data_IF_891044111960
#
_entry.id   IF_891044111960
#
_cell.length_a   1.000
_cell.length_b   1.000
_cell.length_c   1.000
_cell.angle_alpha   90.00
_cell.angle_beta   90.00
_cell.angle_gamma   90.00
#
_symmetry.space_group_name_H-M   'P 1'
#
loop_
_entity.id
_entity.type
_entity.pdbx_description
1 polymer ?
#
# COMPACT_ATOMS: atom_id res chain seq x y z
N UNK A 1 -25.04 -7.95 -50.45
CA UNK A 1 -24.45 -8.38 -49.39
C UNK A 1 -23.77 -7.14 -49.26
N UNK A 2 -24.47 -6.51 -48.01
CA UNK A 2 -23.70 -4.54 -47.71
C UNK A 2 -22.97 -5.26 -46.38
N UNK A 3 -21.34 -4.40 -47.09
CA UNK A 3 -19.67 -4.22 -46.86
C UNK A 3 -20.10 -3.49 -45.33
N UNK A 4 -20.43 -3.98 -44.55
CA UNK A 4 -20.07 -3.04 -43.12
C UNK A 4 -18.78 -2.32 -42.76
N UNK A 5 -18.61 -1.54 -43.08
CA UNK A 5 -16.98 -0.85 -42.97
C UNK A 5 -17.22 -0.48 -41.49
N UNK A 6 -16.45 -1.72 -40.51
CA UNK A 6 -16.60 -1.24 -39.01
C UNK A 6 -15.68 -0.33 -39.09
N UNK A 7 -16.22 0.51 -38.96
CA UNK A 7 -15.96 2.15 -38.13
C UNK A 7 -14.81 2.62 -36.65
N UNK A 8 -13.45 2.66 -37.28
CA UNK A 8 -12.63 2.37 -35.86
C UNK A 8 -12.82 4.01 -35.08
N UNK A 9 -13.48 4.71 -35.33
CA UNK A 9 -13.71 5.81 -34.79
C UNK A 9 -14.29 5.66 -33.22
N UNK A 10 -15.44 4.84 -33.12
CA UNK A 10 -16.57 4.20 -32.18
C UNK A 10 -15.13 3.79 -30.62
N UNK A 11 -14.08 2.93 -31.34
CA UNK A 11 -13.71 3.00 -30.31
C UNK A 11 -12.57 3.51 -29.51
N UNK A 12 -11.72 4.50 -30.60
CA UNK A 12 -11.55 5.70 -29.50
C UNK A 12 -12.07 6.42 -28.56
N UNK A 13 -13.28 6.88 -28.96
CA UNK A 13 -14.19 7.50 -28.44
C UNK A 13 -14.70 7.21 -27.17
N UNK A 14 -14.57 5.68 -26.66
CA UNK A 14 -15.12 4.43 -25.92
C UNK A 14 -13.94 4.99 -25.00
N UNK A 15 -12.11 4.73 -25.31
CA UNK A 15 -11.20 4.44 -23.78
C UNK A 15 -11.26 6.13 -23.70
N UNK A 16 -11.86 7.25 -23.73
CA UNK A 16 -11.36 8.69 -23.43
C UNK A 16 -13.01 8.91 -22.97
N UNK A 17 -13.81 8.07 -22.64
CA UNK A 17 -14.97 7.94 -21.87
C UNK A 17 -14.55 7.61 -20.59
N UNK A 18 -14.95 8.52 -19.47
CA UNK A 18 -14.65 7.92 -18.03
C UNK A 18 -15.32 7.26 -17.18
N UNK A 19 -16.54 6.95 -18.27
CA UNK A 19 -17.67 5.40 -17.97
C UNK A 19 -17.76 4.30 -18.83
N UNK A 20 -16.10 4.28 -19.14
CA UNK A 20 -16.14 3.00 -20.14
C UNK A 20 -15.03 1.70 -18.75
N UNK A 21 -14.77 0.84 -19.25
CA UNK A 21 -13.85 -0.43 -18.54
C UNK A 21 -12.60 0.18 -18.38
N UNK A 22 -11.78 0.75 -19.88
CA UNK A 22 -10.68 1.33 -19.67
C UNK A 22 -10.47 2.54 -19.14
N UNK A 23 -11.79 3.55 -18.92
CA UNK A 23 -11.68 4.90 -18.11
C UNK A 23 -11.61 4.55 -16.49
N UNK A 24 -12.53 3.87 -16.38
CA UNK A 24 -12.62 3.00 -14.70
C UNK A 24 -11.15 3.13 -14.33
N UNK A 25 -10.44 2.06 -15.06
CA UNK A 25 -9.35 1.54 -14.83
C UNK A 25 -8.36 2.45 -14.84
N UNK A 26 -8.70 3.48 -15.79
CA UNK A 26 -7.42 4.62 -15.67
C UNK A 26 -7.51 5.45 -14.13
N UNK A 27 -9.22 6.30 -14.17
CA UNK A 27 -8.89 6.39 -12.73
C UNK A 27 -8.87 6.21 -11.55
N UNK A 28 -9.04 4.24 -11.45
CA UNK A 28 -8.58 3.86 -10.28
C UNK A 28 -7.04 3.96 -10.22
N UNK A 29 -6.44 3.71 -11.14
CA UNK A 29 -4.80 3.85 -10.98
C UNK A 29 -4.47 4.55 -10.46
N UNK A 30 -5.60 6.28 -11.27
CA UNK A 30 -4.71 7.69 -10.80
C UNK A 30 -5.00 7.82 -9.23
N UNK A 31 -6.26 7.35 -9.10
CA UNK A 31 -6.63 7.41 -7.06
C UNK A 31 -5.33 6.67 -6.26
N UNK A 32 -5.05 5.56 -6.90
CA UNK A 32 -4.34 4.82 -6.26
C UNK A 32 -2.90 5.45 -5.96
N UNK A 33 -2.32 5.98 -7.41
CA UNK A 33 -0.93 6.58 -7.36
C UNK A 33 -1.46 7.81 -6.37
N UNK A 34 -2.61 8.71 -6.60
CA UNK A 34 -2.39 9.74 -5.35
C UNK A 34 -2.18 9.34 -3.86
N UNK A 35 -3.29 7.87 -3.81
CA UNK A 35 -3.38 7.60 -2.35
C UNK A 35 -1.79 7.18 -1.83
N UNK A 36 -0.93 6.34 -3.07
CA UNK A 36 0.42 5.52 -2.19
C UNK A 36 1.55 7.30 -2.67
N UNK A 37 0.85 8.17 -3.29
CA UNK A 37 1.82 9.66 -3.40
C UNK A 37 1.56 10.09 -2.06
N UNK A 38 0.37 10.48 -1.38
CA UNK A 38 0.51 11.17 -0.37
C UNK A 38 0.96 9.86 1.02
N UNK A 39 1.17 9.00 0.92
CA UNK A 39 1.78 8.28 2.49
C UNK A 39 3.87 8.07 1.51
N UNK A 40 4.31 7.78 0.90
CA UNK A 40 4.95 7.69 0.68
C UNK A 40 6.12 8.27 -0.32
N UNK A 41 5.40 9.89 -0.76
CA UNK A 41 5.63 10.83 -1.86
C UNK A 41 5.98 10.85 -3.01
N UNK A 42 5.50 11.59 -3.82
CA UNK A 42 5.05 11.52 -5.33
C UNK A 42 6.48 11.08 -6.40
N UNK A 43 7.48 11.13 -5.95
CA UNK A 43 8.94 10.76 -6.13
C UNK A 43 9.66 9.75 -5.84
N UNK A 44 10.85 9.02 -6.76
CA UNK A 44 11.35 7.24 -6.43
C UNK A 44 11.85 7.74 -5.49
N UNK A 45 12.87 8.99 -5.44
CA UNK A 45 13.68 9.09 -3.96
C UNK A 45 12.67 9.23 -2.78
N UNK A 46 11.14 9.83 -2.89
CA UNK A 46 10.94 10.20 -1.84
C UNK A 46 10.07 8.80 -1.33
N UNK A 47 9.98 8.31 -2.09
CA UNK A 47 9.51 6.71 -1.83
C UNK A 47 9.91 5.99 -1.57
N UNK A 48 11.42 5.90 -1.92
CA UNK A 48 12.64 5.09 -0.73
C UNK A 48 12.96 5.47 0.29
N UNK A 49 12.90 6.77 0.47
CA UNK A 49 13.61 7.62 1.55
C UNK A 49 12.04 7.12 2.67
N UNK A 50 10.99 7.56 2.40
CA UNK A 50 9.62 7.29 3.39
C UNK A 50 9.95 5.81 3.60
N UNK A 51 9.99 4.84 2.48
CA UNK A 51 9.52 3.49 2.40
C UNK A 51 10.65 2.77 3.58
N UNK A 52 11.98 3.34 3.71
CA UNK A 52 12.89 2.86 4.80
C UNK A 52 12.28 3.10 6.04
N UNK A 53 12.03 4.59 6.28
CA UNK A 53 11.48 5.23 7.62
C UNK A 53 10.87 4.19 7.95
N UNK A 54 9.25 4.17 7.56
CA UNK A 54 8.48 3.47 7.84
C UNK A 54 8.98 2.14 8.32
N UNK A 55 9.75 1.60 7.63
CA UNK A 55 10.30 -0.34 7.44
C UNK A 55 10.76 -0.17 8.94
N UNK A 56 11.95 0.86 8.93
CA UNK A 56 12.50 1.35 10.34
C UNK A 56 11.71 1.49 11.45
N UNK A 57 11.19 2.29 11.21
CA UNK A 57 9.96 2.51 12.68
C UNK A 57 9.17 1.26 12.97
N UNK A 58 8.42 0.27 11.93
CA UNK A 58 8.57 -0.88 12.43
C UNK A 58 9.26 -1.87 13.04
N UNK A 59 10.12 -2.11 12.75
CA UNK A 59 11.71 -3.10 13.14
C UNK A 59 11.91 -2.52 14.62
N UNK A 60 12.05 -1.02 15.08
CA UNK A 60 11.97 -0.12 16.04
C UNK A 60 10.76 -0.62 17.33
N UNK A 61 9.73 -0.47 16.71
CA UNK A 61 8.50 -0.70 17.71
C UNK A 61 8.15 -1.82 17.96
N UNK A 62 8.33 -2.58 16.83
CA UNK A 62 8.34 -4.72 16.86
C UNK A 62 9.37 -5.18 18.07
N UNK A 63 10.63 -4.42 17.98
CA UNK A 63 11.49 -4.37 19.10
C UNK A 63 11.40 -4.72 20.56
N UNK A 64 10.71 -3.08 20.57
CA UNK A 64 10.27 -2.68 21.85
C UNK A 64 9.25 -3.52 22.26
N UNK A 65 8.29 -4.18 21.62
CA UNK A 65 7.06 -5.04 21.90
C UNK A 65 8.22 -5.91 22.50
N UNK A 66 8.76 -6.87 21.64
CA UNK A 66 9.50 -7.89 22.05
C UNK A 66 10.09 -8.08 23.79
N UNK A 67 10.91 -6.88 23.37
CA UNK A 67 11.87 -6.60 24.71
C UNK A 67 10.45 -6.12 25.95
N UNK A 68 9.24 -5.99 25.89
CA UNK A 68 8.70 -6.02 26.68
C UNK A 68 7.92 -7.10 27.11
N UNK A 69 7.42 -7.63 26.46
CA UNK A 69 7.18 -9.47 26.68
C UNK A 69 8.23 -9.96 27.58
N UNK A 70 9.54 -10.00 26.73
CA UNK A 70 10.47 -10.95 27.40
C UNK A 70 10.45 -10.41 28.85
N UNK A 71 10.83 -8.75 29.40
CA UNK A 71 10.45 -8.34 30.57
C UNK A 71 9.68 -8.73 31.64
N UNK A 72 8.47 -8.68 30.99
CA UNK A 72 7.02 -9.39 31.58
C UNK A 72 7.09 -10.37 32.05
N UNK A 73 7.24 -11.50 31.22
CA UNK A 73 7.54 -13.42 31.12
C UNK A 73 8.72 -13.36 32.43
N UNK A 74 9.88 -12.54 32.28
CA UNK A 74 11.07 -12.73 33.02
C UNK A 74 10.60 -12.42 34.35
N UNK A 75 9.75 -11.44 34.79
CA UNK A 75 9.18 -11.32 36.21
C UNK A 75 8.25 -11.85 36.42
N UNK A 76 7.65 -12.48 35.47
CA UNK A 76 5.95 -13.56 35.93
C UNK A 76 6.76 -14.78 36.28
N UNK A 77 7.98 -15.40 35.65
CA UNK A 77 9.13 -16.80 36.23
C UNK A 77 9.59 -16.44 37.18
N UNK A 78 9.99 -14.98 37.70
CA UNK A 78 10.95 -14.71 38.49
C UNK A 78 9.98 -15.17 40.36
N UNK A 79 8.77 -14.87 39.77
CA UNK A 79 7.56 -14.56 41.31
C UNK A 79 7.54 -15.66 41.33
N UNK A 80 7.19 -16.84 40.53
CA UNK A 80 6.71 -18.07 40.35
C UNK A 80 8.26 -18.81 41.03
N UNK A 81 9.05 -18.63 40.98
CA UNK A 81 10.42 -19.36 41.46
C UNK A 81 10.60 -18.54 43.73
N UNK A 82 10.44 -17.89 43.26
CA UNK A 82 10.28 -17.29 44.58
C UNK A 82 9.36 -17.65 45.79
N UNK A 83 7.76 -17.69 45.44
CA UNK A 83 6.64 -18.45 45.84
C UNK A 83 6.06 -20.20 45.40
N UNK A 84 7.26 -20.48 44.81
CA UNK A 84 6.84 -21.97 44.79
C UNK A 84 8.14 -22.64 46.00
#
# INVERSE_FOLDING_TARGET
MANKKKNNNDQKDLKENPFSKEGLENINKIQLQEFYGSFFGKNKEEVKKNSQKIRFKIYFYGLIIISVILVVTFLFNRVNFVTA
#
